data_IF_440243478897
#
_entry.id   IF_440243478897
#
_cell.length_a   1.000
_cell.length_b   1.000
_cell.length_c   1.000
_cell.angle_alpha   90.00
_cell.angle_beta   90.00
_cell.angle_gamma   90.00
#
_symmetry.space_group_name_H-M   'P 1'
#
loop_
_entity.id
_entity.type
_entity.pdbx_description
1 polymer ?
#
# COMPACT_ATOMS: atom_id res chain seq x y z
N UNK A 1 -56.64 42.17 42.72
CA UNK A 1 -55.60 42.80 41.50
C UNK A 1 -55.23 41.27 41.10
N UNK A 2 -56.15 40.73 39.84
CA UNK A 2 -55.85 39.69 39.08
C UNK A 2 -54.90 40.09 37.64
N UNK A 3 -53.77 39.22 37.59
CA UNK A 3 -52.67 39.64 36.85
C UNK A 3 -53.42 38.26 35.72
N UNK A 4 -53.88 39.01 34.66
CA UNK A 4 -54.25 37.88 33.06
C UNK A 4 -52.71 37.58 32.74
N UNK A 5 -52.19 35.93 32.77
CA UNK A 5 -51.39 35.58 32.12
C UNK A 5 -51.52 35.49 30.99
N UNK A 6 -50.99 36.14 29.40
CA UNK A 6 -51.68 35.46 28.64
C UNK A 6 -50.38 34.74 28.06
N UNK A 7 -50.96 33.57 27.65
CA UNK A 7 -50.06 32.11 27.33
C UNK A 7 -50.08 32.10 25.80
N UNK A 8 -48.89 32.90 25.03
CA UNK A 8 -48.95 32.82 23.71
C UNK A 8 -48.44 31.69 23.12
N UNK A 9 -49.42 30.74 23.10
CA UNK A 9 -49.02 29.79 22.23
C UNK A 9 -48.16 30.11 20.63
N UNK A 10 -46.85 29.90 20.55
CA UNK A 10 -46.11 29.37 19.71
C UNK A 10 -46.58 28.18 18.72
N UNK A 11 -47.77 28.46 18.06
CA UNK A 11 -48.21 27.22 17.27
C UNK A 11 -46.48 27.00 16.11
N UNK A 12 -45.62 26.46 16.24
CA UNK A 12 -44.71 25.95 15.16
C UNK A 12 -45.72 24.92 14.18
N UNK A 13 -45.93 25.94 13.52
CA UNK A 13 -46.17 25.18 11.78
C UNK A 13 -45.09 24.24 11.94
N UNK A 14 -45.22 22.71 11.44
CA UNK A 14 -44.37 21.76 11.09
C UNK A 14 -44.82 21.69 9.77
N UNK A 15 -43.76 22.05 8.73
CA UNK A 15 -44.12 22.38 7.64
C UNK A 15 -43.83 20.51 6.91
N UNK A 16 -45.03 19.99 6.56
CA UNK A 16 -44.71 18.33 6.36
C UNK A 16 -43.78 18.36 4.54
N UNK A 17 -43.14 17.47 4.24
CA UNK A 17 -42.98 17.83 2.97
C UNK A 17 -43.96 17.03 1.79
N UNK A 18 -44.02 17.49 0.83
CA UNK A 18 -45.29 17.33 -0.90
C UNK A 18 -44.42 16.08 -0.96
N UNK A 19 -45.37 15.37 -1.54
CA UNK A 19 -45.17 13.90 -2.53
C UNK A 19 -43.96 14.70 -3.26
N UNK A 20 -45.03 15.23 -4.27
CA UNK A 20 -44.52 16.15 -5.42
C UNK A 20 -42.45 16.41 -4.56
N UNK A 21 -42.58 17.41 -3.70
CA UNK A 21 -41.12 17.63 -3.56
C UNK A 21 -40.37 16.39 -3.36
N UNK A 22 -40.64 15.54 -2.73
CA UNK A 22 -39.72 14.60 -2.16
C UNK A 22 -39.70 13.24 -3.70
N UNK A 23 -40.62 13.38 -4.87
CA UNK A 23 -40.59 12.98 -6.13
C UNK A 23 -38.95 14.00 -6.86
N UNK A 24 -39.43 15.21 -6.74
CA UNK A 24 -38.36 15.71 -7.35
C UNK A 24 -37.30 15.87 -6.86
N UNK A 25 -36.61 15.90 -5.16
CA UNK A 25 -35.38 15.53 -4.92
C UNK A 25 -34.71 14.16 -5.27
N UNK A 26 -35.81 13.07 -5.32
CA UNK A 26 -35.25 12.02 -5.53
C UNK A 26 -34.67 11.67 -7.25
N UNK A 27 -35.12 11.94 -7.95
CA UNK A 27 -35.21 12.45 -9.11
C UNK A 27 -33.77 12.96 -9.23
N UNK A 28 -33.61 14.28 -8.99
CA UNK A 28 -32.26 15.22 -8.73
C UNK A 28 -31.06 14.29 -8.18
N UNK A 29 -31.03 13.60 -6.86
CA UNK A 29 -30.22 12.82 -6.55
C UNK A 29 -30.24 11.86 -7.08
N UNK A 30 -30.83 10.91 -8.32
CA UNK A 30 -30.63 10.03 -9.12
C UNK A 30 -29.74 10.12 -10.07
N UNK A 31 -30.06 11.60 -10.47
CA UNK A 31 -28.93 11.88 -12.01
C UNK A 31 -27.65 12.48 -11.23
N UNK A 32 -27.48 12.76 -9.87
CA UNK A 32 -26.14 13.18 -9.86
C UNK A 32 -25.46 12.32 -9.17
N UNK A 33 -25.70 10.42 -8.66
CA UNK A 33 -25.48 9.63 -8.41
C UNK A 33 -24.57 8.73 -9.85
N UNK A 34 -25.41 9.23 -10.53
CA UNK A 34 -24.83 8.32 -11.81
C UNK A 34 -23.77 9.16 -13.01
N UNK A 35 -23.16 10.20 -12.11
CA UNK A 35 -22.16 10.71 -12.51
C UNK A 35 -21.35 10.98 -11.10
N UNK A 36 -21.29 10.52 -9.78
CA UNK A 36 -20.19 10.87 -8.62
C UNK A 36 -19.88 9.30 -8.44
N UNK A 37 -21.19 8.35 -9.11
CA UNK A 37 -20.25 6.84 -8.78
C UNK A 37 -18.89 6.28 -9.25
N UNK A 38 -19.35 6.54 -10.90
CA UNK A 38 -18.11 6.64 -11.27
C UNK A 38 -16.31 7.00 -11.21
N UNK A 39 -16.98 8.20 -10.68
CA UNK A 39 -15.63 8.91 -10.23
C UNK A 39 -15.29 8.56 -8.63
N UNK A 40 -16.13 8.27 -7.99
CA UNK A 40 -15.84 7.38 -6.52
C UNK A 40 -14.67 6.29 -6.77
N UNK A 41 -15.39 5.28 -7.80
CA UNK A 41 -14.43 3.94 -7.34
C UNK A 41 -13.20 3.98 -8.40
N UNK A 42 -12.95 4.74 -8.78
CA UNK A 42 -11.59 5.14 -9.59
C UNK A 42 -10.92 5.70 -8.57
N UNK A 43 -11.51 6.75 -7.72
CA UNK A 43 -10.64 7.37 -6.26
C UNK A 43 -10.26 5.79 -5.66
N UNK A 44 -11.43 5.20 -5.19
CA UNK A 44 -10.69 4.32 -4.36
C UNK A 44 -9.60 3.16 -4.48
N UNK A 45 -9.50 3.39 -6.09
CA UNK A 45 -8.87 2.03 -7.01
C UNK A 45 -7.24 2.67 -7.01
N UNK A 46 -7.49 3.93 -6.89
CA UNK A 46 -6.06 4.99 -7.23
C UNK A 46 -5.63 5.00 -5.18
N UNK A 47 -6.41 5.04 -4.39
CA UNK A 47 -6.33 5.26 -2.94
C UNK A 47 -5.54 4.04 -2.61
N UNK A 48 -5.99 2.67 -2.92
CA UNK A 48 -5.82 1.75 -2.71
C UNK A 48 -4.48 1.22 -3.29
N UNK A 49 -3.96 1.46 -4.97
CA UNK A 49 -3.21 1.37 -5.23
C UNK A 49 -2.24 2.41 -4.19
N UNK A 50 -1.84 3.47 -4.09
CA UNK A 50 -1.29 4.28 -3.16
C UNK A 50 -1.21 4.05 -1.89
N UNK A 51 -1.68 3.40 -1.32
CA UNK A 51 -1.34 2.18 0.04
C UNK A 51 -0.55 1.10 -0.05
N UNK A 52 -0.94 0.25 -1.13
CA UNK A 52 0.14 -0.66 -1.31
C UNK A 52 1.64 -0.23 -1.83
N UNK A 53 1.96 0.54 -2.36
CA UNK A 53 2.82 1.03 -2.83
C UNK A 53 3.76 2.11 -1.69
N UNK A 54 2.52 2.69 -0.50
CA UNK A 54 3.17 3.43 0.44
C UNK A 54 4.16 2.03 1.15
N UNK A 55 2.95 0.93 1.76
CA UNK A 55 3.54 -0.36 2.25
C UNK A 55 4.87 -1.25 2.11
N UNK A 56 4.71 -1.17 0.91
CA UNK A 56 6.17 -1.86 0.45
C UNK A 56 6.82 -0.90 0.15
N UNK A 57 6.49 0.74 0.36
CA UNK A 57 8.19 1.53 0.62
C UNK A 57 8.64 1.04 2.07
N UNK A 58 7.27 1.52 2.99
CA UNK A 58 7.89 0.94 4.31
C UNK A 58 8.14 -0.20 4.94
N UNK A 59 7.86 -1.26 4.16
CA UNK A 59 8.64 -2.65 4.53
C UNK A 59 10.18 -2.59 4.18
N UNK A 60 10.82 -2.20 2.81
CA UNK A 60 12.08 -2.09 1.81
C UNK A 60 12.63 -1.34 2.67
N UNK A 61 12.50 0.12 3.58
CA UNK A 61 12.92 0.86 4.16
C UNK A 61 13.01 0.41 5.57
N UNK A 62 12.10 -0.01 6.25
CA UNK A 62 12.13 -1.36 7.43
C UNK A 62 13.13 -2.18 7.54
N UNK A 63 13.35 -2.79 6.57
CA UNK A 63 13.99 -3.90 6.09
C UNK A 63 15.97 -3.12 6.19
N UNK A 64 15.64 -2.31 5.43
CA UNK A 64 17.12 -1.38 5.59
C UNK A 64 17.25 -1.04 6.69
N UNK A 65 16.72 -0.06 7.82
CA UNK A 65 16.68 0.61 9.09
C UNK A 65 17.49 -0.63 10.14
N UNK A 66 16.74 -1.76 9.65
CA UNK A 66 16.89 -3.40 10.93
C UNK A 66 18.30 -3.68 10.05
N UNK A 67 18.48 -3.78 9.12
CA UNK A 67 19.72 -4.31 8.66
C UNK A 67 21.17 -3.50 9.70
N UNK A 68 20.48 -2.16 9.18
CA UNK A 68 21.70 -1.27 9.99
C UNK A 68 21.91 -1.24 11.53
N UNK A 69 20.73 -1.32 12.05
CA UNK A 69 20.78 -1.17 13.08
C UNK A 69 21.37 -2.33 14.26
N UNK A 70 20.98 -3.48 13.42
CA UNK A 70 21.04 -4.60 13.79
C UNK A 70 22.83 -5.34 13.61
N UNK A 71 23.06 -4.75 12.35
CA UNK A 71 24.36 -5.11 11.65
C UNK A 71 24.74 -6.40 11.31
N UNK A 72 22.94 -7.28 11.04
CA UNK A 72 23.18 -8.22 10.36
C UNK A 72 21.75 -8.12 9.22
N UNK A 73 21.99 -9.11 8.18
CA UNK A 73 21.17 -9.48 6.97
C UNK A 73 19.34 -9.69 7.55
N UNK A 74 19.05 -8.71 6.67
CA UNK A 74 17.49 -8.21 6.64
C UNK A 74 16.93 -8.62 5.17
N UNK A 75 15.66 -9.45 5.50
CA UNK A 75 15.18 -9.65 4.29
C UNK A 75 13.49 -9.11 4.23
N UNK A 76 13.16 -8.76 2.96
CA UNK A 76 11.85 -8.43 2.53
C UNK A 76 11.43 -9.89 1.42
N UNK A 77 10.63 -10.37 2.00
CA UNK A 77 10.06 -11.75 0.77
C UNK A 77 8.70 -11.48 1.16
N UNK A 78 7.97 -11.99 -0.43
CA UNK A 78 6.57 -11.88 -0.29
C UNK A 78 6.00 -13.62 0.14
N UNK A 79 4.82 -13.29 1.05
CA UNK A 79 4.48 -14.12 1.85
C UNK A 79 3.98 -15.87 1.38
N UNK A 80 4.37 -16.20 -0.10
CA UNK A 80 4.56 -16.95 -0.72
C UNK A 80 5.06 -17.09 -2.08
N UNK A 81 6.41 -17.95 -1.92
CA UNK A 81 7.18 -18.17 -3.01
C UNK A 81 7.67 -16.77 -3.55
N UNK A 82 7.51 -16.82 -4.89
CA UNK A 82 8.10 -15.00 -5.60
C UNK A 82 6.76 -14.51 -5.87
N UNK A 83 5.58 -14.65 -5.17
CA UNK A 83 4.10 -14.09 -5.81
C UNK A 83 4.33 -12.87 -4.66
N UNK A 84 4.32 -11.21 -4.84
CA UNK A 84 4.27 -10.30 -4.08
C UNK A 84 2.83 -10.13 -4.00
N UNK A 85 1.83 -10.43 -4.38
CA UNK A 85 -0.07 -9.83 -4.45
C UNK A 85 0.00 -10.97 -2.80
N UNK A 86 0.64 -12.31 -2.54
CA UNK A 86 0.02 -12.60 -1.45
C UNK A 86 0.33 -12.18 0.05
N UNK A 87 1.36 -10.55 0.00
CA UNK A 87 1.77 -9.69 0.59
C UNK A 87 3.32 -10.14 0.93
N UNK A 88 3.43 -9.55 1.90
CA UNK A 88 4.58 -9.46 2.23
C UNK A 88 5.70 -9.71 3.81
N UNK A 89 7.03 -9.46 4.24
CA UNK A 89 7.07 -9.59 5.29
C UNK A 89 8.27 -9.35 5.55
N UNK A 90 9.36 -9.02 6.73
CA UNK A 90 10.31 -8.62 7.05
C UNK A 90 10.99 -9.29 8.16
N UNK A 91 11.99 -9.69 8.25
CA UNK A 91 12.51 -10.71 9.03
C UNK A 91 14.00 -10.80 8.83
N UNK A 92 14.85 -10.30 10.18
CA UNK A 92 16.31 -10.24 10.84
C UNK A 92 16.75 -11.64 10.34
N UNK A 93 17.34 -11.94 9.90
CA UNK A 93 18.22 -13.52 9.62
C UNK A 93 19.86 -13.44 10.25
N UNK A 94 19.79 -13.97 11.58
CA UNK A 94 19.85 -14.27 12.40
C UNK A 94 21.44 -15.74 12.46
N UNK A 95 20.95 -16.35 11.63
CA UNK A 95 21.69 -17.77 11.51
C UNK A 95 22.16 -17.59 9.84
N UNK A 96 21.83 -16.77 8.97
CA UNK A 96 22.49 -16.58 7.59
C UNK A 96 22.18 -17.57 6.49
N UNK A 97 20.93 -18.28 6.94
CA UNK A 97 20.29 -19.04 6.02
C UNK A 97 19.44 -18.76 5.18
N UNK A 98 18.95 -17.52 5.25
CA UNK A 98 18.16 -16.48 4.46
C UNK A 98 16.65 -17.08 4.51
N UNK A 99 15.95 -17.80 4.69
CA UNK A 99 14.99 -18.52 5.36
C UNK A 99 14.31 -18.08 6.69
N UNK A 100 13.07 -17.23 6.84
CA UNK A 100 12.42 -16.89 8.10
C UNK A 100 11.80 -18.59 8.86
N UNK A 101 12.39 -18.75 10.04
CA UNK A 101 12.18 -19.75 10.63
C UNK A 101 11.78 -19.21 11.90
N UNK A 102 10.30 -19.81 12.26
CA UNK A 102 9.58 -19.01 13.60
C UNK A 102 10.29 -20.01 14.68
N UNK A 103 10.33 -21.32 14.44
CA UNK A 103 11.36 -21.65 15.81
C UNK A 103 12.91 -21.27 16.16
N UNK A 104 13.09 -21.07 15.54
CA UNK A 104 14.35 -20.75 15.71
C UNK A 104 14.47 -19.15 16.23
N UNK A 105 15.76 -19.36 17.36
CA UNK A 105 15.28 -17.79 18.15
C UNK A 105 16.83 -17.15 17.53
N UNK A 106 16.97 -17.04 16.66
CA UNK A 106 17.95 -16.11 15.54
C UNK A 106 17.30 -15.04 14.20
N UNK A 107 16.04 -16.00 14.13
CA UNK A 107 15.40 -15.15 13.11
C UNK A 107 14.74 -14.28 13.82
N UNK A 108 13.87 -13.64 13.56
CA UNK A 108 13.36 -12.27 13.85
C UNK A 108 12.02 -11.39 12.87
N UNK A 109 11.06 -12.03 13.20
CA UNK A 109 9.73 -11.15 12.26
C UNK A 109 9.83 -9.65 12.80
N UNK A 110 9.88 -8.82 11.96
CA UNK A 110 10.36 -7.40 12.37
C UNK A 110 8.91 -6.54 11.57
N UNK A 111 8.20 -7.48 10.30
CA UNK A 111 7.03 -6.72 9.87
C UNK A 111 5.99 -7.72 9.06
N UNK A 112 4.90 -7.46 9.21
CA UNK A 112 3.86 -8.54 8.20
C UNK A 112 3.32 -7.75 7.71
N UNK A 113 2.86 -7.52 6.45
CA UNK A 113 1.34 -6.54 5.26
C UNK A 113 0.93 -8.11 4.91
N UNK A 114 -0.12 -7.59 5.36
CA UNK A 114 -1.39 -8.71 4.42
C UNK A 114 -1.61 -8.73 2.82
N UNK A 115 -1.76 -9.54 2.23
CA UNK A 115 -2.21 -9.36 0.66
C UNK A 115 -2.48 -8.02 0.22
N UNK A 116 -1.78 -7.40 -0.65
CA UNK A 116 -2.75 -6.31 -1.68
C UNK A 116 -4.39 -6.28 -1.66
N UNK A 117 -5.02 -5.41 -1.97
CA UNK A 117 -6.65 -5.32 -2.94
C UNK A 117 -6.14 -6.40 -4.20
N UNK A 118 -6.83 -7.14 -4.51
CA UNK A 118 -6.91 -7.70 -5.40
C UNK A 118 -7.44 -7.52 -6.82
N UNK A 119 -8.08 -5.92 -6.28
CA UNK A 119 -7.73 -5.55 -8.08
C UNK A 119 -6.40 -4.74 -8.76
N UNK A 120 -5.71 -5.12 -7.75
CA UNK A 120 -3.98 -4.17 -8.11
C UNK A 120 -3.23 -5.89 -8.65
N UNK A 121 -2.89 -5.07 -9.74
CA UNK A 121 -1.94 -6.18 -10.65
C UNK A 121 -0.51 -5.75 -10.39
N UNK A 122 0.53 -6.55 -9.68
CA UNK A 122 1.38 -6.77 -9.23
C UNK A 122 2.45 -7.45 -10.01
N UNK A 123 3.54 -6.96 -10.71
CA UNK A 123 4.23 -7.75 -11.42
C UNK A 123 6.01 -7.13 -11.03
N UNK A 124 6.95 -8.11 -11.57
CA UNK A 124 8.42 -7.70 -11.07
C UNK A 124 8.67 -7.93 -12.25
N UNK A 125 9.90 -6.89 -13.06
CA UNK A 125 10.39 -6.85 -14.17
C UNK A 125 11.10 -8.02 -14.09
N UNK A 126 11.70 -9.05 -15.37
CA UNK A 126 12.97 -10.26 -14.94
C UNK A 126 14.42 -9.73 -14.75
N UNK A 127 14.88 -10.43 -14.16
CA UNK A 127 16.60 -10.11 -13.91
C UNK A 127 16.75 -8.98 -12.57
N UNK A 128 16.14 -9.10 -11.63
CA UNK A 128 16.21 -8.44 -10.70
C UNK A 128 16.42 -9.24 -9.12
N UNK A 129 16.43 -8.57 -7.79
CA UNK A 129 16.22 -9.67 -7.34
C UNK A 129 14.70 -9.77 -6.48
N UNK A 130 13.71 -8.77 -6.87
CA UNK A 130 12.06 -8.91 -6.63
C UNK A 130 11.47 -9.54 -7.38
N UNK A 131 11.98 -10.34 -8.90
CA UNK A 131 11.69 -11.01 -9.29
C UNK A 131 12.16 -12.72 -8.68
N UNK A 132 13.27 -12.57 -8.45
CA UNK A 132 14.07 -14.17 -7.36
C UNK A 132 13.02 -13.64 -5.95
N UNK A 133 12.15 -13.23 -6.01
CA UNK A 133 11.45 -13.39 -4.15
C UNK A 133 11.62 -12.71 -3.59
N UNK A 134 12.94 -12.16 -3.75
CA UNK A 134 13.47 -11.39 -2.67
C UNK A 134 13.83 -10.03 -1.97
N UNK A 135 14.10 -9.37 -1.15
CA UNK A 135 14.84 -7.87 -1.32
C UNK A 135 15.98 -8.14 -0.25
N UNK A 136 17.27 -8.55 -0.32
CA UNK A 136 18.07 -8.63 1.11
C UNK A 136 19.32 -7.24 1.13
N UNK A 137 18.97 -6.47 2.38
CA UNK A 137 19.81 -5.76 2.66
C UNK A 137 20.73 -6.11 3.69
N UNK A 138 21.93 -5.97 3.26
CA UNK A 138 23.10 -6.71 4.60
C UNK A 138 23.31 -5.46 5.68
N UNK A 139 24.00 -5.61 6.61
CA UNK A 139 24.31 -4.74 7.93
C UNK A 139 24.83 -3.53 8.15
N UNK A 140 25.44 -3.24 6.58
CA UNK A 140 25.89 -1.90 6.02
C UNK A 140 24.50 -1.20 5.45
N UNK A 141 23.95 -1.69 5.10
CA UNK A 141 22.26 -1.09 4.51
C UNK A 141 22.05 -1.31 2.85
N UNK A 142 23.30 -1.89 1.97
CA UNK A 142 22.98 -1.71 0.79
C UNK A 142 22.31 -3.00 0.35
N UNK A 143 21.81 -3.43 -0.68
CA UNK A 143 21.21 -4.47 -0.94
C UNK A 143 22.19 -5.36 -2.06
N UNK A 144 21.52 -6.53 -1.39
CA UNK A 144 22.81 -7.05 -1.82
C UNK A 144 21.90 -9.09 -2.59
N UNK A 145 22.75 -9.48 -3.31
CA UNK A 145 22.22 -10.80 -3.63
C UNK A 145 22.13 -11.86 -3.12
N UNK A 146 21.68 -13.23 -2.95
CA UNK A 146 21.51 -14.11 -2.29
C UNK A 146 22.86 -15.06 -2.45
N UNK A 147 23.29 -15.63 -1.81
CA UNK A 147 24.52 -16.55 -2.23
C UNK A 147 23.88 -17.87 -3.37
N UNK A 148 24.52 -18.21 -3.96
CA UNK A 148 26.39 -17.93 -4.17
C UNK A 148 26.51 -16.70 -5.09
N UNK A 149 25.77 -15.91 -5.47
CA UNK A 149 26.10 -14.51 -5.94
C UNK A 149 26.51 -13.44 -5.48
N UNK A 150 27.36 -12.59 -5.34
CA UNK A 150 27.78 -12.20 -4.62
C UNK A 150 28.07 -10.38 -5.59
N UNK A 151 27.32 -9.51 -4.88
CA UNK A 151 26.77 -8.06 -6.02
C UNK A 151 26.28 -7.64 -5.29
N UNK A 152 25.91 -6.34 -6.07
CA UNK A 152 24.74 -5.37 -5.25
C UNK A 152 23.85 -5.93 -6.04
N UNK A 153 22.61 -5.82 -5.45
CA UNK A 153 21.37 -5.81 -6.00
C UNK A 153 20.33 -4.55 -6.30
N UNK A 154 19.59 -4.78 -7.55
CA UNK A 154 18.43 -3.46 -7.93
C UNK A 154 17.19 -4.46 -7.94
N UNK A 155 16.16 -3.77 -7.42
CA UNK A 155 14.65 -3.85 -7.39
C UNK A 155 13.82 -3.36 -8.10
N UNK A 156 12.85 -3.64 -8.73
CA UNK A 156 11.75 -3.21 -9.26
C UNK A 156 10.81 -4.02 -8.97
N UNK A 157 9.34 -3.27 -9.03
CA UNK A 157 8.29 -3.92 -8.79
C UNK A 157 7.28 -2.89 -9.24
N UNK A 158 6.60 -3.16 -10.35
CA UNK A 158 5.14 -2.61 -11.02
C UNK A 158 3.80 -2.71 -9.76
N UNK A 159 3.46 -1.83 -8.96
CA UNK A 159 1.72 -1.92 -9.12
C UNK A 159 1.09 -1.41 -9.97
N UNK A 160 0.13 -1.51 -10.21
CA UNK A 160 -1.55 -1.36 -11.77
C UNK A 160 -2.29 -1.77 -10.97
N UNK A 161 -3.52 -0.10 -11.17
CA UNK A 161 -4.84 -0.68 -11.29
C UNK A 161 -5.18 -0.67 -12.71
N UNK A 162 -6.48 -0.75 -13.08
CA UNK A 162 -6.88 0.08 -14.46
C UNK A 162 -6.32 1.05 -14.59
N UNK A 163 -6.62 2.20 -14.40
CA UNK A 163 -6.27 3.33 -14.51
C UNK A 163 -4.95 4.10 -13.87
N UNK A 164 -4.30 3.36 -13.55
CA UNK A 164 -2.98 3.61 -13.10
C UNK A 164 -1.89 2.58 -12.94
N UNK A 165 -0.10 2.75 -13.00
CA UNK A 165 0.43 2.37 -12.84
C UNK A 165 1.73 3.09 -12.14
N UNK A 166 2.38 2.68 -11.24
CA UNK A 166 3.74 2.58 -9.94
C UNK A 166 4.30 1.84 -9.74
N UNK A 167 6.05 2.07 -10.30
CA UNK A 167 6.75 1.66 -10.20
C UNK A 167 8.04 1.71 -9.08
N UNK A 168 7.73 1.03 -7.64
CA UNK A 168 8.75 1.49 -6.77
C UNK A 168 10.37 1.01 -7.54
N UNK A 169 10.97 1.21 -7.08
CA UNK A 169 12.33 1.28 -7.33
C UNK A 169 13.80 1.25 -6.02
N UNK A 170 14.31 -0.12 -6.30
CA UNK A 170 15.47 -0.15 -5.19
C UNK A 170 17.29 -0.05 -6.01
N UNK A 171 17.72 0.82 -5.66
CA UNK A 171 19.28 0.53 -6.49
C UNK A 171 20.04 0.46 -5.76
N UNK A 172 21.25 0.10 -6.20
CA UNK A 172 22.53 -0.45 -5.29
C UNK A 172 22.93 0.33 -4.25
N UNK A 173 22.67 1.54 -3.98
CA UNK A 173 22.65 2.43 -2.52
C UNK A 173 21.77 2.02 -1.53
N UNK A 174 20.56 0.70 -2.25
CA UNK A 174 19.72 0.96 -0.99
C UNK A 174 18.17 2.01 -0.97
N UNK A 175 18.32 2.93 -1.72
CA UNK A 175 17.42 4.38 -2.10
C UNK A 175 15.80 3.24 -2.73
N UNK A 176 14.79 3.66 -1.62
CA UNK A 176 13.69 3.22 -2.23
C UNK A 176 13.14 4.32 -2.90
N UNK A 177 12.65 4.34 -4.16
CA UNK A 177 11.72 5.31 -4.53
C UNK A 177 10.55 5.03 -5.70
N UNK A 178 9.43 5.86 -5.67
CA UNK A 178 7.95 5.53 -6.41
C UNK A 178 7.87 6.37 -7.73
N UNK A 179 7.71 6.06 -8.76
CA UNK A 179 7.45 6.91 -9.46
C UNK A 179 6.33 6.47 -10.75
N UNK A 180 5.71 7.25 -11.74
CA UNK A 180 4.92 6.77 -12.41
C UNK A 180 5.23 5.92 -13.59
N UNK A 181 4.90 4.79 -13.81
CA UNK A 181 5.55 3.81 -14.63
C UNK A 181 6.27 4.30 -16.36
N UNK A 182 5.35 5.28 -16.49
CA UNK A 182 5.04 5.79 -18.02
C UNK A 182 6.10 7.41 -17.93
N UNK A 183 6.32 8.05 -16.87
CA UNK A 183 7.28 8.82 -16.37
C UNK A 183 8.64 8.90 -16.89
N UNK A 184 9.46 9.97 -17.29
CA UNK A 184 10.37 10.07 -18.03
C UNK A 184 11.80 9.62 -17.01
N UNK A 185 12.24 9.10 -16.95
CA UNK A 185 13.48 8.60 -15.32
C UNK A 185 12.98 7.53 -14.91
N UNK A 186 11.24 7.19 -15.12
CA UNK A 186 10.95 6.12 -14.17
C UNK A 186 11.96 4.54 -14.78
N UNK A 187 13.05 4.26 -14.92
CA UNK A 187 13.37 3.32 -15.58
C UNK A 187 14.66 3.32 -14.49
N UNK A 188 15.17 1.90 -14.20
CA UNK A 188 15.67 1.01 -13.26
C UNK A 188 17.35 1.33 -13.73
N UNK A 189 18.13 1.52 -12.40
CA UNK A 189 19.40 2.22 -12.92
C UNK A 189 20.08 1.32 -13.64
#
# INVERSE_FOLDING_TARGET
MNANQQNCKRDSHLKGFTIVELMVTVAIAAILLTVAAPSYTTFIRNSQLSDAVGEFMAAANAARGNAIKQGINTYLVPATGTNWSTGWYVFADGNWDGVYTASEPKDVLIMQSPAPSSILTITTPTANSLADGYLLFNGSGYPKKKLPDTGFATGQIVMANTSRSTTVMINNTGRVRSCKTDATGCTAP
#
